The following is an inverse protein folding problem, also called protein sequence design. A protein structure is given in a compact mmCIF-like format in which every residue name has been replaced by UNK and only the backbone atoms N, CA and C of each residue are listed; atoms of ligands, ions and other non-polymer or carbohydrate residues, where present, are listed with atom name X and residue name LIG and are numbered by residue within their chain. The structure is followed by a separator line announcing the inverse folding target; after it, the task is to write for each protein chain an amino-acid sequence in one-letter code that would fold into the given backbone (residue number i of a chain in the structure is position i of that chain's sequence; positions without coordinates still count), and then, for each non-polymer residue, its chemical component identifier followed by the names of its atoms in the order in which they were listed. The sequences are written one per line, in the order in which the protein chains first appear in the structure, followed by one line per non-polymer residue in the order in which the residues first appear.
data_IF_904769875265
#
_entry.id   IF_904769875265
#
_cell.length_a   1.000
_cell.length_b   1.000
_cell.length_c   1.000
_cell.angle_alpha   90.00
_cell.angle_beta   90.00
_cell.angle_gamma   90.00
#
_symmetry.space_group_name_H-M   'P 1'
#
loop_
_entity.id
_entity.type
_entity.pdbx_description
1 polymer ?
#
# COMPACT_ATOMS: atom_id res chain seq x y z
N UNK A 1 -14.66 12.39 26.66
CA UNK A 1 -13.25 11.59 26.93
C UNK A 1 -12.77 10.56 26.41
N UNK A 2 -11.65 10.35 26.51
CA UNK A 2 -11.16 9.29 25.46
C UNK A 2 -11.19 7.95 25.68
N UNK A 3 -11.69 7.48 24.80
CA UNK A 3 -12.05 5.99 24.43
C UNK A 3 -11.36 4.97 24.70
N UNK A 4 -11.39 3.49 25.05
CA UNK A 4 -10.71 2.60 25.43
C UNK A 4 -9.30 2.36 24.48
N UNK A 5 -9.41 3.46 23.29
CA UNK A 5 -8.08 2.95 22.58
C UNK A 5 -6.62 3.78 23.05
N UNK A 6 -7.14 4.62 24.53
CA UNK A 6 -5.98 5.49 24.87
C UNK A 6 -5.11 4.63 25.86
N UNK A 7 -5.34 3.55 25.79
CA UNK A 7 -4.49 2.21 26.89
C UNK A 7 -3.61 1.96 25.52
N UNK A 8 -3.70 2.10 24.10
CA UNK A 8 -2.94 1.50 23.16
C UNK A 8 -1.73 1.78 22.83
N UNK A 9 -0.63 0.90 22.75
CA UNK A 9 0.66 1.33 22.03
C UNK A 9 1.21 2.22 20.47
N UNK A 10 -0.32 1.57 19.51
CA UNK A 10 -0.36 1.64 18.07
C UNK A 10 -0.88 3.39 18.06
N UNK A 11 0.16 4.24 17.22
CA UNK A 11 -0.15 5.08 16.85
C UNK A 11 -1.52 5.73 16.03
N UNK A 12 -1.73 4.69 15.32
CA UNK A 12 -3.03 4.83 14.21
C UNK A 12 -3.99 4.21 15.50
N UNK A 13 -4.21 3.29 16.85
CA UNK A 13 -5.30 3.15 17.17
C UNK A 13 -5.33 4.94 18.21
N UNK A 14 -4.37 5.24 18.61
CA UNK A 14 -4.20 6.55 19.93
C UNK A 14 -4.90 7.61 18.81
N UNK A 15 -4.71 7.66 17.54
CA UNK A 15 -5.41 8.40 17.00
C UNK A 15 -6.41 8.78 17.03
N UNK A 16 -7.08 7.96 17.04
CA UNK A 16 -8.70 7.31 16.92
C UNK A 16 -9.22 7.45 19.05
N UNK A 17 -8.04 7.93 20.03
CA UNK A 17 -8.45 8.05 21.12
C UNK A 17 -9.34 8.55 21.63
N UNK A 18 -9.68 9.76 20.83
CA UNK A 18 -10.68 10.76 21.47
C UNK A 18 -11.83 11.41 20.56
N UNK A 19 -11.90 9.98 19.33
CA UNK A 19 -13.18 10.00 18.61
C UNK A 19 -14.42 9.80 19.56
N UNK A 20 -15.19 10.22 19.31
CA UNK A 20 -16.94 10.09 19.88
C UNK A 20 -17.41 8.39 19.77
N UNK A 21 -16.77 7.97 18.42
CA UNK A 21 -17.02 6.29 18.50
C UNK A 21 -16.57 5.50 20.13
N UNK A 22 -17.27 5.03 20.53
CA UNK A 22 -16.91 4.39 21.87
C UNK A 22 -15.89 2.79 21.52
N UNK A 23 -14.54 3.37 21.05
CA UNK A 23 -14.08 2.44 20.21
C UNK A 23 -13.51 1.13 21.87
N UNK A 24 -13.55 -0.01 21.01
CA UNK A 24 -12.71 -0.68 21.50
C UNK A 24 -10.99 -1.36 20.99
N UNK A 25 -10.07 -2.06 21.36
CA UNK A 25 -9.36 -2.69 21.18
C UNK A 25 -9.55 -4.15 20.80
N UNK A 26 -9.27 -5.27 19.82
CA UNK A 26 -9.30 -6.51 19.83
C UNK A 26 -9.13 -7.10 20.62
N UNK A 27 -10.15 -7.82 21.58
CA UNK A 27 -9.80 -8.82 22.40
C UNK A 27 -10.83 -9.21 23.01
N UNK A 28 -10.86 -10.38 24.59
CA UNK A 28 -12.06 -11.20 24.50
C UNK A 28 -12.46 -10.21 25.36
N UNK A 29 -12.39 -9.33 25.95
CA UNK A 29 -13.32 -8.02 26.58
C UNK A 29 -14.81 -7.35 25.94
N UNK A 30 -14.08 -6.90 24.93
CA UNK A 30 -14.76 -6.39 23.53
C UNK A 30 -15.91 -7.79 23.12
N UNK A 31 -15.25 -9.12 22.44
CA UNK A 31 -16.17 -9.82 22.01
C UNK A 31 -17.30 -10.46 23.05
N UNK A 32 -16.39 -10.45 24.58
CA UNK A 32 -17.76 -10.62 25.90
C UNK A 32 -18.96 -9.58 26.07
N UNK A 33 -18.69 -8.59 25.76
CA UNK A 33 -19.30 -7.22 25.27
C UNK A 33 -20.57 -7.24 24.27
N UNK A 34 -20.02 -8.02 23.29
CA UNK A 34 -21.00 -8.41 22.25
C UNK A 34 -21.84 -9.21 21.83
N UNK A 35 -21.55 -10.44 22.98
CA UNK A 35 -22.27 -11.53 23.49
C UNK A 35 -23.31 -10.76 24.31
N UNK A 36 -22.90 -10.08 25.72
CA UNK A 36 -23.43 -9.46 26.86
C UNK A 36 -24.51 -9.09 26.36
N UNK A 37 -24.21 -8.14 25.50
CA UNK A 37 -25.44 -6.76 25.11
C UNK A 37 -26.48 -7.64 23.47
N UNK A 38 -26.06 -8.70 22.87
CA UNK A 38 -26.29 -9.27 21.59
C UNK A 38 -26.49 -8.41 20.91
N UNK A 39 -25.03 -7.36 20.64
CA UNK A 39 -25.02 -6.46 19.37
C UNK A 39 -24.22 -6.73 18.81
N UNK A 40 -24.48 -6.66 17.44
CA UNK A 40 -23.49 -6.89 16.47
C UNK A 40 -22.33 -6.03 16.31
N UNK A 41 -20.82 -7.06 16.24
CA UNK A 41 -19.54 -6.29 15.98
C UNK A 41 -19.34 -5.22 14.53
N UNK A 42 -18.98 -4.43 14.89
CA UNK A 42 -18.82 -3.00 14.04
C UNK A 42 -16.81 -2.98 14.28
N UNK A 43 -16.36 -4.10 12.75
CA UNK A 43 -14.85 -4.23 12.70
C UNK A 43 -14.57 -2.90 11.96
N UNK A 44 -13.52 -2.24 12.41
CA UNK A 44 -12.70 -1.50 11.41
C UNK A 44 -11.34 -1.54 11.80
N UNK A 45 -10.38 -2.07 10.62
CA UNK A 45 -9.68 -2.36 10.09
C UNK A 45 -8.67 -1.61 9.50
N UNK A 46 -7.34 -0.64 9.70
CA UNK A 46 -6.85 -0.03 8.95
C UNK A 46 -5.22 -0.12 9.57
N UNK A 47 -4.63 1.61 8.91
CA UNK A 47 -3.40 1.39 9.38
C UNK A 47 -3.30 3.11 9.57
N UNK A 48 -1.85 3.53 10.29
CA UNK A 48 -1.43 4.71 10.21
C UNK A 48 -1.42 5.39 9.05
N UNK A 49 -0.70 4.83 8.24
CA UNK A 49 0.34 5.23 6.15
C UNK A 49 -1.53 5.32 4.91
N UNK A 50 -2.44 4.77 5.91
CA UNK A 50 -3.71 4.58 5.02
C UNK A 50 -4.69 6.04 4.53
N UNK A 51 -4.46 6.38 3.99
CA UNK A 51 -4.83 7.74 3.17
C UNK A 51 -6.94 7.12 3.06
N UNK A 52 -7.48 6.77 2.63
CA UNK A 52 -8.48 6.28 2.99
C UNK A 52 -9.07 6.26 4.77
N UNK A 53 -8.41 5.38 5.28
CA UNK A 53 -8.69 5.36 6.38
C UNK A 53 -8.89 6.57 7.22
N UNK A 54 -7.73 7.72 7.05
CA UNK A 54 -8.44 9.19 7.40
C UNK A 54 -9.54 9.69 7.04
N UNK A 55 -9.44 9.23 5.73
CA UNK A 55 -11.05 10.44 5.23
C UNK A 55 -12.46 9.44 5.60
N UNK A 56 -11.97 8.27 6.19
CA UNK A 56 -13.49 7.80 6.66
C UNK A 56 -13.47 8.20 8.24
N UNK A 57 -12.24 8.33 9.02
CA UNK A 57 -12.10 8.60 10.18
C UNK A 57 -12.54 10.35 10.20
N UNK A 58 -11.93 11.06 9.64
CA UNK A 58 -12.49 12.53 9.78
C UNK A 58 -14.17 12.76 9.07
N UNK A 59 -14.36 12.15 7.86
CA UNK A 59 -16.07 12.29 7.44
C UNK A 59 -16.98 11.42 8.39
N UNK A 60 -16.22 10.70 8.82
CA UNK A 60 -18.01 9.52 9.62
C UNK A 60 -17.50 9.32 11.11
N UNK A 61 -15.97 9.08 11.56
CA UNK A 61 -16.07 8.61 13.00
C UNK A 61 -15.91 9.84 14.07
N UNK A 62 -15.39 10.92 13.33
CA UNK A 62 -15.27 11.91 13.85
C UNK A 62 -16.52 12.91 14.06
N UNK A 63 -17.36 11.92 13.12
CA UNK A 63 -18.97 13.47 13.82
C UNK A 63 -19.63 12.57 14.39
N UNK A 64 -20.29 13.67 15.44
CA UNK A 64 -21.18 12.98 16.63
C UNK A 64 -22.58 12.29 16.01
N UNK A 65 -23.22 12.63 14.74
CA UNK A 65 -24.06 12.05 14.97
C UNK A 65 -23.76 10.49 14.23
N UNK A 66 -23.16 10.15 13.35
CA UNK A 66 -22.39 8.59 12.61
C UNK A 66 -22.10 8.11 14.09
N UNK A 67 -21.19 8.77 14.91
CA UNK A 67 -20.87 8.15 16.44
C UNK A 67 -21.98 7.52 17.32
N UNK A 68 -23.15 8.91 17.35
CA UNK A 68 -24.04 8.54 18.32
C UNK A 68 -25.16 7.26 17.65
N UNK A 69 -24.78 6.79 15.73
CA UNK A 69 -25.68 5.56 15.06
C UNK A 69 -25.06 4.48 15.88
N UNK A 70 -23.39 4.40 15.50
CA UNK A 70 -22.58 3.38 15.62
C UNK A 70 -22.96 2.97 17.08
N UNK A 71 -22.53 3.91 18.35
CA UNK A 71 -21.98 3.28 19.59
C UNK A 71 -24.13 3.29 19.62
N UNK A 72 -24.74 3.53 19.51
CA UNK A 72 -26.28 2.81 19.44
C UNK A 72 -26.66 1.37 19.02
N UNK A 73 -25.51 0.77 18.13
CA UNK A 73 -26.22 -0.03 17.32
C UNK A 73 -25.39 -1.46 17.42
N UNK A 74 -23.61 -0.92 18.06
CA UNK A 74 -22.62 -1.82 18.13
C UNK A 74 -21.89 -2.18 19.10
N UNK A 75 -20.97 -3.35 18.76
CA UNK A 75 -19.69 -2.81 19.70
C UNK A 75 -18.97 -2.61 19.03
N UNK A 76 -18.23 -1.63 18.93
CA UNK A 76 -17.01 -0.88 17.61
C UNK A 76 -15.97 -1.39 17.86
N UNK A 77 -15.00 -1.83 17.27
CA UNK A 77 -13.96 -1.91 17.23
C UNK A 77 -13.05 -1.79 16.31
N UNK A 78 -11.90 -1.66 16.64
CA UNK A 78 -10.67 -0.75 15.86
C UNK A 78 -9.27 -1.99 15.74
N UNK A 79 -8.78 -1.92 14.78
CA UNK A 79 -7.80 -3.08 14.77
C UNK A 79 -6.72 -2.13 13.58
N UNK A 80 -5.40 -2.40 14.42
CA UNK A 80 -4.10 -1.91 13.60
C UNK A 80 -3.85 -3.08 13.38
N UNK A 81 -3.94 -3.36 11.49
CA UNK A 81 -3.25 -4.81 10.90
C UNK A 81 -1.84 -4.84 11.00
N UNK A 82 -0.77 -3.55 11.40
CA UNK A 82 0.11 -3.68 11.67
C UNK A 82 0.79 -4.39 12.83
N UNK A 83 -0.10 -4.40 13.83
CA UNK A 83 0.08 -5.39 15.07
C UNK A 83 -0.48 -6.49 15.33
N UNK A 84 -1.89 -6.62 14.13
CA UNK A 84 -2.94 -7.65 14.05
C UNK A 84 -2.78 -8.20 12.65
N UNK A 85 -1.73 -8.38 12.20
CA UNK A 85 -2.13 -8.85 10.76
C UNK A 85 -2.76 -10.29 10.33
N UNK A 86 -2.74 -11.14 11.11
CA UNK A 86 -3.88 -12.43 11.81
C UNK A 86 -5.28 -11.90 11.56
N UNK A 87 -5.85 -11.04 12.15
CA UNK A 87 -7.42 -10.39 12.00
C UNK A 87 -7.35 -10.14 10.84
N UNK A 88 -6.78 -9.43 10.40
CA UNK A 88 -6.78 -8.19 8.59
C UNK A 88 -6.80 -9.60 7.55
N UNK A 89 -5.84 -10.48 7.88
CA UNK A 89 -6.05 -11.45 6.76
C UNK A 89 -7.50 -12.46 6.90
N UNK A 90 -8.17 -12.78 7.71
CA UNK A 90 -9.14 -13.17 8.33
C UNK A 90 -10.57 -12.57 7.85
N UNK A 91 -10.26 -11.54 8.04
CA UNK A 91 -11.46 -10.26 7.50
C UNK A 91 -11.54 -10.01 5.91
N UNK A 92 -10.13 -9.63 5.77
CA UNK A 92 -9.99 -9.60 4.10
C UNK A 92 -10.69 -10.78 3.40
N UNK A 93 -10.55 -11.81 3.90
CA UNK A 93 -10.17 -13.54 2.90
C UNK A 93 -12.11 -13.18 2.99
N UNK A 94 -12.87 -13.06 4.23
CA UNK A 94 -14.24 -12.96 4.50
C UNK A 94 -14.89 -11.75 3.87
N UNK A 95 -14.43 -11.29 3.43
CA UNK A 95 -15.05 -9.74 2.48
C UNK A 95 -15.10 -10.47 0.75
N UNK A 96 -13.58 -10.89 0.57
CA UNK A 96 -13.71 -11.29 -0.65
C UNK A 96 -14.72 -12.51 -0.85
N UNK A 97 -14.59 -13.30 0.12
CA UNK A 97 -16.12 -14.53 0.24
C UNK A 97 -17.56 -13.74 -0.01
N UNK A 98 -17.24 -12.88 1.22
CA UNK A 98 -18.86 -12.11 0.65
C UNK A 98 -19.08 -11.26 -0.48
N UNK A 99 -18.41 -10.31 -0.74
CA UNK A 99 -18.76 -9.32 -1.67
C UNK A 99 -18.42 -9.89 -3.23
N UNK A 100 -17.23 -11.13 -3.43
CA UNK A 100 -16.86 -11.48 -4.42
C UNK A 100 -15.82 -10.35 -4.90
N UNK A 101 -15.47 -9.77 -4.04
CA UNK A 101 -14.49 -8.25 -4.88
C UNK A 101 -13.16 -8.40 -3.90
N UNK A 102 -12.04 -7.86 -4.60
CA UNK A 102 -11.09 -7.54 -3.66
C UNK A 102 -11.05 -7.32 -2.63
N UNK A 103 -10.20 -6.63 -1.18
CA UNK A 103 -10.28 -6.35 -0.12
C UNK A 103 -9.60 -4.72 -0.33
N UNK A 104 -9.66 -4.58 0.91
CA UNK A 104 -8.61 -2.75 0.50
C UNK A 104 -8.60 -2.07 1.99
N UNK A 105 -7.96 -1.51 2.50
CA UNK A 105 -8.28 -0.16 3.82
C UNK A 105 -9.01 1.11 3.27
N UNK A 106 -9.68 1.12 4.13
CA UNK A 106 -10.05 0.89 5.91
C UNK A 106 -11.00 -0.57 5.06
N UNK A 107 -11.15 -1.39 6.39
CA UNK A 107 -11.98 -2.89 5.92
C UNK A 107 -12.70 -2.28 7.04
N UNK A 108 -13.90 -2.58 6.78
CA UNK A 108 -15.09 -2.22 7.48
C UNK A 108 -16.11 -3.65 7.64
N UNK A 109 -16.00 -4.49 8.39
CA UNK A 109 -16.83 -5.88 8.58
C UNK A 109 -17.87 -5.39 10.06
N UNK A 110 -18.95 -6.37 9.54
CA UNK A 110 -20.19 -6.29 10.35
C UNK A 110 -20.32 -7.70 10.64
N UNK A 111 -20.02 -8.11 12.01
CA UNK A 111 -20.22 -9.34 12.54
C UNK A 111 -21.09 -9.49 13.48
N UNK A 112 -21.67 -10.87 13.90
CA UNK A 112 -22.39 -10.89 14.65
C UNK A 112 -21.37 -11.19 15.66
N UNK A 113 -22.28 -11.36 17.43
CA UNK A 113 -21.39 -11.07 18.55
C UNK A 113 -20.56 -12.42 18.88
N UNK A 114 -20.77 -13.38 18.36
CA UNK A 114 -19.73 -14.17 17.98
C UNK A 114 -18.50 -14.21 17.29
N UNK A 115 -18.03 -13.02 16.48
CA UNK A 115 -17.48 -12.58 15.70
C UNK A 115 -17.54 -13.25 14.07
N UNK A 116 -18.56 -13.20 13.77
CA UNK A 116 -18.51 -14.20 12.46
C UNK A 116 -18.70 -12.92 11.45
N UNK A 117 -18.43 -12.98 10.39
CA UNK A 117 -18.58 -12.12 9.48
C UNK A 117 -20.03 -12.07 8.20
N UNK A 118 -20.66 -11.62 8.36
CA UNK A 118 -22.01 -11.17 7.51
C UNK A 118 -22.09 -10.39 6.51
N UNK A 119 -21.26 -9.28 7.23
CA UNK A 119 -21.34 -7.87 5.52
C UNK A 119 -20.45 -7.19 5.79
N UNK A 120 -20.31 -6.93 5.00
CA UNK A 120 -18.84 -6.04 4.27
C UNK A 120 -18.44 -4.95 3.32
N UNK A 121 -17.12 -4.25 3.56
CA UNK A 121 -17.11 -3.40 2.98
C UNK A 121 -15.72 -2.95 3.24
N UNK A 122 -15.31 -1.74 2.18
CA UNK A 122 -13.75 -1.11 2.15
C UNK A 122 -14.70 0.33 2.98
N UNK A 123 -14.34 1.14 1.89
CA UNK A 123 -14.85 2.62 1.85
C UNK A 123 -15.97 2.79 1.92
N UNK A 124 -16.88 3.15 2.89
CA UNK A 124 -18.55 3.55 3.22
C UNK A 124 -18.13 5.46 3.09
N UNK A 125 -19.02 6.35 2.17
CA UNK A 125 -18.81 7.84 2.28
C UNK A 125 -20.26 8.05 3.34
N UNK A 126 -19.94 9.03 4.28
CA UNK A 126 -21.01 9.76 5.16
C UNK A 126 -22.11 9.36 5.11
N UNK A 127 -22.31 10.41 3.52
CA UNK A 127 -23.63 10.22 2.74
C UNK A 127 -23.95 9.51 1.59
N UNK A 128 -24.89 9.08 1.18
CA UNK A 128 -25.32 8.17 0.11
C UNK A 128 -24.76 9.61 -1.21
N UNK A 129 -23.93 8.49 -1.83
CA UNK A 129 -23.09 9.21 -3.09
C UNK A 129 -22.76 8.28 -4.12
N UNK A 130 -23.04 8.60 -5.43
CA UNK A 130 -22.54 7.63 -6.99
C UNK A 130 -22.78 6.41 -6.67
N UNK A 131 -24.73 6.37 -6.25
CA UNK A 131 -24.75 5.13 -6.19
C UNK A 131 -25.12 3.90 -4.71
N UNK A 132 -23.66 4.76 -4.25
CA UNK A 132 -23.29 3.50 -2.77
C UNK A 132 -24.09 4.16 -1.90
N UNK A 133 -24.93 3.30 -0.50
CA UNK A 133 -25.59 4.05 0.46
C UNK A 133 -24.62 4.55 1.41
N UNK A 134 -24.72 6.25 1.82
CA UNK A 134 -24.03 6.41 3.23
C UNK A 134 -23.87 5.72 3.82
N UNK A 135 -22.95 5.64 4.95
CA UNK A 135 -22.88 5.06 5.94
C UNK A 135 -23.76 5.31 7.30
N UNK A 136 -24.28 6.25 7.19
CA UNK A 136 -25.53 6.51 8.68
C UNK A 136 -27.19 6.15 7.71
N UNK A 137 -27.08 5.83 6.87
CA UNK A 137 -28.27 5.11 6.13
C UNK A 137 -28.11 3.61 6.41
N UNK A 138 -26.93 2.80 6.03
CA UNK A 138 -25.87 2.19 6.47
C UNK A 138 -26.69 1.07 7.75
N UNK A 139 -25.67 1.95 8.68
CA UNK A 139 -25.63 1.29 10.07
C UNK A 139 -27.01 0.63 11.04
N UNK A 140 -28.72 1.96 10.57
CA UNK A 140 -29.37 1.15 11.50
C UNK A 140 -30.43 -0.27 10.65
N UNK A 141 -29.65 -0.15 9.07
CA UNK A 141 -30.52 -1.02 8.49
C UNK A 141 -29.40 -2.84 9.00
N UNK A 142 -28.35 -2.75 8.63
CA UNK A 142 -27.19 -3.38 9.17
C UNK A 142 -27.60 -3.97 10.80
N UNK A 143 -28.22 -3.33 11.66
CA UNK A 143 -28.65 -3.49 12.74
C UNK A 143 -29.65 -4.30 12.76
N UNK A 144 -30.76 -3.49 12.26
CA UNK A 144 -32.33 -4.11 12.03
C UNK A 144 -32.11 -5.59 11.63
N UNK A 145 -31.12 -6.20 10.24
CA UNK A 145 -31.21 -7.05 9.64
C UNK A 145 -30.53 -8.47 10.71
N UNK A 146 -29.69 -7.75 11.85
CA UNK A 146 -29.13 -8.66 12.57
C UNK A 146 -29.94 -9.40 13.20
N UNK A 147 -30.83 -8.11 13.79
CA UNK A 147 -32.31 -8.90 14.73
C UNK A 147 -33.11 -9.63 14.26
N UNK A 148 -33.64 -9.31 12.49
CA UNK A 148 -34.51 -9.57 12.16
C UNK A 148 -34.43 -10.81 11.29
N UNK A 149 -33.60 -11.42 11.01
CA UNK A 149 -33.01 -12.20 9.77
C UNK A 149 -31.73 -13.65 10.59
N UNK A 150 -31.99 -13.30 11.89
CA UNK A 150 -31.07 -14.06 12.25
C UNK A 150 -30.56 -15.70 11.65
N UNK A 151 -31.67 -16.26 11.29
CA UNK A 151 -31.54 -17.69 10.53
C UNK A 151 -30.63 -17.58 9.89
N UNK A 152 -31.48 -16.29 8.41
CA UNK A 152 -30.50 -16.67 7.32
C UNK A 152 -29.00 -16.06 7.87
N UNK A 153 -28.65 -15.00 8.58
CA UNK A 153 -27.05 -14.40 9.08
C UNK A 153 -26.53 -15.88 9.45
N UNK A 154 -27.26 -16.94 10.44
CA UNK A 154 -26.48 -18.28 10.87
C UNK A 154 -26.10 -18.86 9.77
N UNK A 155 -26.60 -18.81 8.72
CA UNK A 155 -26.96 -19.94 7.58
C UNK A 155 -25.53 -19.69 6.88
N UNK A 156 -25.70 -18.18 7.11
CA UNK A 156 -24.58 -17.43 5.78
C UNK A 156 -23.38 -17.39 6.31
N UNK A 157 -23.55 -17.24 7.67
CA UNK A 157 -21.95 -17.26 8.30
C UNK A 157 -21.36 -18.78 8.87
N UNK A 158 -22.28 -19.94 8.77
CA UNK A 158 -21.83 -20.83 8.54
C UNK A 158 -20.96 -21.64 7.57
N UNK A 159 -21.32 -20.93 6.21
CA UNK A 159 -20.92 -21.32 4.92
C UNK A 159 -19.29 -20.59 4.54
N UNK A 160 -19.50 -19.50 5.51
CA UNK A 160 -18.28 -18.76 5.01
C UNK A 160 -17.07 -19.28 6.10
N UNK A 161 -17.48 -19.74 7.25
CA UNK A 161 -16.49 -20.30 8.28
C UNK A 161 -16.62 -21.89 7.43
N UNK A 162 -17.10 -22.77 6.59
CA UNK A 162 -16.41 -23.84 5.73
C UNK A 162 -15.60 -23.41 5.29
N UNK A 163 -16.39 -22.49 4.38
CA UNK A 163 -14.79 -21.82 3.24
C UNK A 163 -13.72 -21.58 3.68
N UNK A 164 -13.63 -20.80 4.96
CA UNK A 164 -12.46 -20.29 5.41
C UNK A 164 -11.36 -21.50 5.81
N UNK A 165 -12.25 -22.31 6.39
CA UNK A 165 -11.45 -23.75 7.31
C UNK A 165 -10.81 -24.78 5.78
N UNK A 166 -11.87 -24.82 4.51
CA UNK A 166 -10.97 -25.16 3.47
C UNK A 166 -9.81 -24.36 2.86
N UNK A 167 -9.75 -22.93 3.31
CA UNK A 167 -8.42 -22.31 2.53
C UNK A 167 -7.45 -22.41 3.33
N UNK A 168 -7.89 -22.26 4.94
CA UNK A 168 -6.88 -22.98 5.88
C UNK A 168 -6.35 -24.50 5.22
N UNK A 169 -4.84 -24.47 4.80
CA UNK A 169 -4.32 -26.05 3.79
C UNK A 169 -4.76 -26.95 5.60
N UNK A 170 -5.82 -27.79 5.69
CA UNK A 170 -5.54 -28.64 6.52
C UNK A 170 -4.21 -28.91 6.81
N UNK A 171 -2.99 -29.30 7.46
CA UNK A 171 -1.82 -29.63 7.84
C UNK A 171 -1.82 -30.99 7.19
N UNK A 172 -1.80 -30.80 5.78
CA UNK A 172 -1.16 -32.01 4.87
C UNK A 172 0.20 -31.89 5.10
N UNK A 173 1.22 -32.34 6.18
CA UNK A 173 2.34 -32.49 6.42
C UNK A 173 3.13 -33.52 5.28
N UNK A 174 2.19 -33.96 4.95
CA UNK A 174 2.79 -34.78 3.81
C UNK A 174 2.36 -35.08 2.57
N UNK A 175 1.73 -34.02 1.67
CA UNK A 175 1.37 -34.23 0.44
C UNK A 175 2.36 -32.88 -0.10
N UNK A 176 3.03 -33.94 -1.20
CA UNK A 176 3.80 -33.50 -1.92
C UNK A 176 3.53 -32.74 -3.28
N UNK A 177 4.31 -31.39 -3.31
CA UNK A 177 3.89 -30.32 -4.03
C UNK A 177 4.08 -31.38 -5.56
N UNK A 178 3.49 -31.35 -6.12
CA UNK A 178 4.48 -31.91 -8.37
C UNK A 178 5.37 -31.35 -8.34
N UNK A 179 5.66 -32.47 -9.15
CA UNK A 179 6.91 -32.35 -9.56
C UNK A 179 7.07 -30.92 -10.72
N UNK A 180 5.79 -30.98 -10.98
CA UNK A 180 6.02 -29.48 -11.98
C UNK A 180 5.25 -28.21 -11.54
N UNK A 181 5.48 -28.12 -9.98
CA UNK A 181 4.78 -27.13 -9.57
C UNK A 181 5.40 -25.87 -9.64
N UNK A 182 6.32 -25.40 -10.72
CA UNK A 182 7.32 -24.22 -10.49
C UNK A 182 6.99 -24.14 -12.13
N UNK A 183 6.87 -25.04 -12.69
CA UNK A 183 6.30 -25.12 -14.32
C UNK A 183 4.76 -24.56 -14.37
N UNK A 184 3.75 -24.85 -13.54
CA UNK A 184 2.31 -24.30 -13.68
C UNK A 184 2.74 -23.19 -12.80
N UNK A 185 3.26 -22.42 -11.56
CA UNK A 185 3.07 -21.40 -11.10
C UNK A 185 3.81 -20.53 -12.35
N UNK A 186 4.85 -20.49 -12.71
CA UNK A 186 5.57 -20.07 -13.78
C UNK A 186 4.18 -19.62 -14.87
N UNK A 187 3.52 -20.68 -15.68
CA UNK A 187 1.96 -20.23 -16.50
C UNK A 187 1.33 -19.96 -15.54
N UNK A 188 1.05 -19.57 -14.60
CA UNK A 188 0.14 -18.55 -14.01
C UNK A 188 0.30 -17.72 -13.90
N UNK A 189 1.70 -17.11 -13.69
CA UNK A 189 2.09 -15.53 -14.30
C UNK A 189 2.69 -15.33 -15.06
N UNK A 190 2.81 -15.98 -16.09
CA UNK A 190 2.89 -15.56 -17.22
C UNK A 190 1.56 -14.77 -18.07
N UNK A 191 0.57 -16.09 -17.79
CA UNK A 191 -1.20 -15.25 -18.30
C UNK A 191 -1.32 -13.88 -17.56
N UNK A 192 -0.81 -13.81 -16.17
CA UNK A 192 -1.21 -12.70 -15.59
C UNK A 192 -0.37 -11.13 -15.96
N UNK A 193 0.71 -11.95 -16.15
CA UNK A 193 2.34 -10.74 -16.74
C UNK A 193 1.25 -9.80 -17.64
N UNK A 194 1.49 -8.41 -17.28
CA UNK A 194 0.84 -7.63 -18.17
C UNK A 194 2.63 -6.60 -19.34
N UNK A 195 2.34 -7.33 -20.25
CA UNK A 195 3.96 -7.10 -20.98
C UNK A 195 4.09 -5.94 -21.39
N UNK A 196 3.09 -5.19 -21.63
CA UNK A 196 3.39 -3.46 -22.07
C UNK A 196 3.60 -2.96 -20.82
N UNK A 197 2.79 -2.50 -19.42
CA UNK A 197 3.72 -1.68 -18.66
C UNK A 197 4.14 -2.47 -17.43
N UNK A 198 4.40 -3.97 -17.69
CA UNK A 198 5.31 -4.64 -16.46
C UNK A 198 4.08 -5.50 -15.46
N UNK A 199 4.49 -6.42 -14.41
CA UNK A 199 3.91 -6.41 -13.52
C UNK A 199 2.87 -7.23 -13.91
N UNK A 200 1.86 -7.45 -12.95
CA UNK A 200 0.40 -8.48 -12.77
C UNK A 200 -0.48 -7.89 -12.82
N UNK A 201 -2.17 -8.09 -13.66
CA UNK A 201 -2.88 -7.61 -13.23
C UNK A 201 -3.62 -6.05 -13.84
N UNK A 202 -4.53 -5.61 -13.60
CA UNK A 202 -4.87 -4.22 -13.64
C UNK A 202 -4.65 -3.64 -12.87
N UNK A 203 -4.72 -2.62 -12.78
CA UNK A 203 -5.50 -1.22 -12.43
C UNK A 203 -6.16 -1.57 -10.76
N UNK A 204 -5.80 -1.38 -9.80
CA UNK A 204 -4.68 -1.02 -8.86
C UNK A 204 -3.99 -1.72 -9.16
N UNK A 205 -2.34 -1.46 -9.56
CA UNK A 205 -1.18 -2.48 -9.58
C UNK A 205 -0.02 -2.19 -8.49
N UNK A 206 0.18 -3.86 -8.05
CA UNK A 206 1.02 -4.17 -6.78
C UNK A 206 2.41 -4.70 -7.62
N UNK A 207 3.61 -4.45 -6.25
CA UNK A 207 4.81 -5.01 -6.68
C UNK A 207 5.35 -6.25 -6.82
N UNK A 208 4.13 -6.89 -6.22
CA UNK A 208 4.31 -9.09 -6.21
C UNK A 208 5.67 -9.47 -5.84
N UNK A 209 6.53 -8.97 -4.90
CA UNK A 209 8.00 -9.26 -5.14
C UNK A 209 8.26 -10.29 -5.14
N UNK A 210 7.33 -11.21 -4.27
CA UNK A 210 7.71 -12.86 -3.91
C UNK A 210 7.36 -13.51 -5.11
N UNK A 211 6.62 -13.13 -6.18
CA UNK A 211 6.80 -13.85 -7.36
C UNK A 211 7.62 -13.07 -8.22
N UNK A 212 8.02 -11.98 -8.31
CA UNK A 212 8.95 -11.81 -9.19
C UNK A 212 10.35 -12.48 -8.28
N UNK A 213 10.63 -12.75 -7.15
CA UNK A 213 11.75 -13.80 -6.58
C UNK A 213 11.53 -15.07 -6.97
N UNK A 214 10.37 -15.33 -7.24
CA UNK A 214 10.27 -16.79 -7.70
C UNK A 214 10.58 -16.73 -8.92
N UNK A 215 10.27 -16.19 -10.37
CA UNK A 215 10.80 -16.00 -11.45
C UNK A 215 12.13 -15.90 -11.64
N UNK A 216 12.97 -14.88 -10.83
CA UNK A 216 14.11 -14.79 -11.12
C UNK A 216 15.14 -16.46 -10.66
N UNK A 217 14.53 -16.46 -9.48
CA UNK A 217 15.01 -17.85 -9.40
C UNK A 217 14.91 -19.09 -10.44
N UNK A 218 13.70 -19.18 -11.10
CA UNK A 218 13.87 -19.67 -12.13
C UNK A 218 14.54 -19.56 -12.78
N UNK A 219 14.78 -18.62 -13.47
CA UNK A 219 15.92 -18.26 -14.50
C UNK A 219 17.23 -18.56 -14.04
N UNK A 220 17.28 -18.39 -12.88
CA UNK A 220 18.99 -18.70 -12.27
C UNK A 220 19.15 -20.41 -12.58
N UNK A 221 18.03 -20.87 -12.43
CA UNK A 221 17.86 -22.46 -12.26
C UNK A 221 18.29 -22.96 -13.50
N UNK A 222 16.84 -22.73 -14.07
CA UNK A 222 16.97 -23.36 -15.32
C UNK A 222 16.92 -22.50 -16.49
N UNK A 223 17.17 -21.54 -16.81
CA UNK A 223 17.66 -20.38 -17.65
C UNK A 223 16.83 -20.07 -18.35
N UNK A 224 15.41 -20.21 -17.69
CA UNK A 224 14.43 -19.68 -18.17
C UNK A 224 14.32 -18.18 -18.89
N UNK A 225 14.23 -17.90 -19.87
CA UNK A 225 14.46 -16.43 -20.66
C UNK A 225 12.98 -15.51 -19.81
N UNK A 226 12.01 -16.29 -20.25
CA UNK A 226 10.49 -15.88 -19.98
C UNK A 226 10.78 -15.03 -18.65
N UNK A 227 10.70 -16.19 -17.99
CA UNK A 227 10.86 -15.42 -16.38
C UNK A 227 11.71 -14.39 -16.14
N UNK A 228 12.83 -13.74 -16.59
CA UNK A 228 13.79 -12.85 -16.50
C UNK A 228 13.18 -11.88 -17.36
N UNK A 229 12.24 -12.34 -17.98
CA UNK A 229 11.78 -11.17 -19.28
C UNK A 229 10.76 -10.48 -18.45
N UNK A 230 9.85 -11.31 -17.46
CA UNK A 230 8.92 -10.82 -16.76
C UNK A 230 9.65 -9.70 -15.41
N UNK A 231 10.48 -10.25 -14.83
CA UNK A 231 11.67 -9.73 -13.98
C UNK A 231 11.75 -7.68 -14.37
N UNK A 232 12.90 -8.22 -15.30
CA UNK A 232 13.50 -7.04 -15.62
C UNK A 232 12.51 -6.08 -16.57
N UNK A 233 11.42 -6.12 -17.19
CA UNK A 233 9.99 -5.62 -17.73
C UNK A 233 9.84 -5.14 -16.21
N UNK A 234 9.29 -5.20 -15.43
CA UNK A 234 8.71 -5.26 -14.55
C UNK A 234 9.32 -4.12 -13.50
N UNK A 235 10.57 -4.54 -13.22
CA UNK A 235 11.40 -3.55 -12.53
C UNK A 235 12.04 -2.34 -13.44
N UNK A 236 11.80 -2.66 -14.19
CA UNK A 236 12.46 -1.84 -15.28
C UNK A 236 10.97 -0.25 -15.38
N UNK A 237 9.77 -0.78 -15.62
CA UNK A 237 8.66 -0.06 -15.14
C UNK A 237 8.52 0.68 -14.15
N UNK A 238 8.51 -0.10 -12.85
CA UNK A 238 8.52 0.49 -12.05
C UNK A 238 9.24 1.57 -11.32
N UNK A 239 10.57 1.54 -12.04
CA UNK A 239 11.70 2.19 -11.59
C UNK A 239 11.69 3.55 -12.51
N UNK A 240 11.04 3.49 -13.63
CA UNK A 240 10.71 4.76 -14.55
C UNK A 240 9.44 5.18 -14.06
N UNK A 241 8.42 4.33 -13.33
CA UNK A 241 7.49 4.97 -13.12
C UNK A 241 7.31 5.78 -11.60
N UNK A 242 6.26 6.58 -11.81
CA UNK A 242 5.72 7.60 -10.70
C UNK A 242 5.80 6.87 -8.78
N UNK A 243 5.43 5.53 -9.06
CA UNK A 243 5.68 4.91 -7.85
C UNK A 243 7.10 4.56 -6.67
N UNK A 244 8.35 4.94 -8.18
CA UNK A 244 9.44 4.99 -7.51
C UNK A 244 10.08 6.59 -7.54
N UNK A 245 10.26 6.85 -5.87
CA UNK A 245 10.57 8.37 -5.39
C UNK A 245 12.03 9.05 -6.34
N UNK A 246 11.13 9.67 -7.59
CA UNK A 246 12.47 9.93 -8.84
C UNK A 246 13.68 11.05 -7.97
N UNK A 247 13.46 11.30 -7.02
CA UNK A 247 14.07 12.39 -5.96
C UNK A 247 15.01 11.78 -4.71
N UNK A 248 14.55 11.31 -3.91
CA UNK A 248 14.69 10.42 -2.83
C UNK A 248 14.73 8.72 -2.72
N UNK A 249 14.17 8.59 -3.62
CA UNK A 249 14.41 6.60 -3.42
C UNK A 249 13.19 6.08 -2.99
N UNK A 250 13.25 5.06 -2.91
CA UNK A 250 12.28 3.95 -2.37
C UNK A 250 11.02 3.95 -2.72
N UNK A 251 9.76 3.08 -2.96
CA UNK A 251 8.76 3.09 -3.25
C UNK A 251 7.63 2.82 -2.59
N UNK A 252 6.82 3.69 -3.62
CA UNK A 252 5.46 3.82 -3.05
C UNK A 252 4.65 2.15 -3.02
N UNK A 253 4.03 1.93 -2.31
CA UNK A 253 3.31 1.08 -1.85
C UNK A 253 3.00 0.14 -3.17
N UNK A 254 1.93 0.74 -3.73
CA UNK A 254 1.01 0.85 -5.06
C UNK A 254 0.98 1.53 -6.04
N UNK A 255 0.31 1.47 -7.55
CA UNK A 255 0.12 2.40 -8.14
C UNK A 255 -1.47 2.54 -8.56
N UNK A 256 -2.36 3.38 -8.41
CA UNK A 256 -3.72 3.40 -8.76
C UNK A 256 -3.89 3.28 -10.36
N UNK A 257 -2.78 3.03 -11.02
CA UNK A 257 -3.11 3.10 -12.76
C UNK A 257 -2.30 1.35 -12.49
N UNK A 258 -2.33 1.29 -14.24
CA UNK A 258 -1.55 0.47 -14.32
C UNK A 258 -0.06 0.49 -15.21
N UNK A 259 -0.07 1.89 -15.52
CA UNK A 259 1.10 2.51 -15.83
C UNK A 259 2.40 2.50 -14.98
N UNK A 260 2.09 2.54 -13.10
CA UNK A 260 2.93 2.82 -12.78
C UNK A 260 3.19 3.87 -12.31
N UNK A 261 2.48 4.98 -12.40
CA UNK A 261 2.44 6.33 -12.62
C UNK A 261 1.99 7.26 -11.79
N UNK A 262 1.04 6.94 -10.90
CA UNK A 262 0.54 7.73 -9.69
C UNK A 262 0.24 6.55 -8.87
N UNK A 263 1.46 6.70 -7.65
CA UNK A 263 1.28 5.96 -6.59
C UNK A 263 0.37 6.09 -5.60
N UNK A 264 -0.49 5.63 -4.78
CA UNK A 264 -1.15 6.18 -3.39
C UNK A 264 0.78 5.96 -2.30
N UNK A 265 0.68 7.17 -1.85
CA UNK A 265 1.81 7.93 -1.52
C UNK A 265 2.57 7.13 -0.52
N UNK A 266 1.92 6.38 0.15
CA UNK A 266 2.58 5.63 1.33
C UNK A 266 3.87 4.89 1.09
N UNK A 267 4.71 4.66 2.09
CA UNK A 267 6.10 3.47 1.48
C UNK A 267 6.30 3.00 2.59
N UNK A 268 6.48 1.53 2.84
CA UNK A 268 6.37 0.31 3.64
C UNK A 268 7.63 0.30 3.99
N UNK A 269 8.44 -0.41 4.62
CA UNK A 269 9.45 -1.11 4.98
C UNK A 269 9.17 -1.92 4.44
N UNK A 270 8.26 -2.74 4.77
CA UNK A 270 8.02 -4.11 4.31
C UNK A 270 8.00 -4.94 2.64
N UNK A 271 7.39 -3.83 1.79
CA UNK A 271 8.00 -3.34 0.69
C UNK A 271 9.17 -3.11 -0.24
N UNK A 272 9.48 -2.16 0.49
CA UNK A 272 11.00 -2.14 -0.19
C UNK A 272 12.33 -2.75 0.50
N UNK A 273 11.80 -3.17 1.47
CA UNK A 273 13.15 -4.67 1.55
C UNK A 273 13.55 -5.75 0.81
N UNK A 274 12.07 -6.61 0.11
CA UNK A 274 12.46 -7.25 -0.96
C UNK A 274 12.50 -6.86 -2.34
N UNK A 275 11.87 -5.33 -2.38
CA UNK A 275 12.63 -4.37 -3.87
C UNK A 275 13.79 -4.55 -4.24
N UNK A 276 14.31 -4.34 -3.02
CA UNK A 276 15.72 -3.78 -3.00
C UNK A 276 16.79 -5.06 -2.84
N UNK A 277 16.06 -6.31 -2.80
CA UNK A 277 17.22 -7.45 -2.89
C UNK A 277 16.77 -8.16 -4.04
N UNK A 278 15.75 -7.50 -4.83
CA UNK A 278 14.87 -7.77 -6.32
C UNK A 278 15.99 -6.69 -7.65
N UNK A 279 16.14 -5.71 -6.97
CA UNK A 279 17.03 -4.84 -7.80
C UNK A 279 18.09 -4.99 -7.82
N UNK A 280 19.03 -5.60 -6.50
CA UNK A 280 20.26 -5.63 -6.42
C UNK A 280 20.70 -7.11 -7.35
N UNK A 281 19.78 -8.51 -6.91
CA UNK A 281 19.95 -9.54 -7.76
C UNK A 281 19.70 -9.55 -9.31
N UNK A 282 18.73 -8.56 -9.46
CA UNK A 282 18.67 -7.97 -11.08
C UNK A 282 19.48 -7.57 -11.45
N UNK A 283 20.43 -6.65 -10.79
CA UNK A 283 21.44 -5.94 -10.89
C UNK A 283 22.79 -7.17 -11.30
N UNK A 284 22.96 -8.14 -10.78
CA UNK A 284 23.71 -8.92 -10.82
C UNK A 284 23.99 -9.74 -12.06
N UNK A 285 22.45 -10.34 -12.24
CA UNK A 285 22.16 -11.10 -13.62
C UNK A 285 22.11 -10.33 -14.62
N UNK A 286 21.90 -9.08 -14.69
CA UNK A 286 22.14 -8.62 -16.12
C UNK A 286 23.16 -7.96 -16.27
N UNK A 287 24.19 -7.25 -15.49
CA UNK A 287 25.42 -6.33 -15.31
C UNK A 287 24.66 -4.75 -15.72
N UNK A 288 23.59 -4.62 -15.93
CA UNK A 288 22.81 -3.21 -16.12
C UNK A 288 22.65 -2.65 -14.76
N UNK A 289 24.02 -1.34 -15.02
CA UNK A 289 24.37 -0.58 -13.53
C UNK A 289 22.70 0.51 -13.20
N UNK A 290 21.75 0.66 -13.69
CA UNK A 290 20.68 1.61 -13.55
C UNK A 290 19.63 0.40 -12.43
N UNK A 291 19.79 -0.74 -12.43
CA UNK A 291 19.00 -1.38 -11.13
C UNK A 291 19.90 -1.80 -10.18
N UNK A 292 21.07 -1.65 -10.16
CA UNK A 292 22.17 -1.30 -9.00
C UNK A 292 22.01 0.55 -8.13
N UNK A 293 22.05 1.51 -9.49
CA UNK A 293 21.39 3.13 -8.94
C UNK A 293 20.03 2.74 -7.93
N UNK A 294 18.84 2.11 -8.68
CA UNK A 294 17.74 2.05 -7.80
C UNK A 294 17.53 1.42 -6.23
N UNK A 295 18.60 0.18 -6.53
CA UNK A 295 18.68 -0.33 -5.06
C UNK A 295 19.34 0.51 -3.99
N UNK A 296 20.58 1.26 -4.91
CA UNK A 296 21.37 2.38 -3.74
C UNK A 296 20.15 3.24 -3.43
N UNK A 297 19.36 3.73 -4.29
CA UNK A 297 18.23 4.84 -3.60
C UNK A 297 17.14 4.54 -2.56
N UNK A 298 16.99 3.02 -3.08
CA UNK A 298 16.32 1.94 -1.94
C UNK A 298 16.77 2.66 -0.19
N UNK A 299 18.10 2.23 -0.65
CA UNK A 299 18.87 2.06 0.87
C UNK A 299 19.54 3.46 1.42
N UNK A 300 19.24 4.42 0.53
CA UNK A 300 19.55 5.76 0.89
C UNK A 300 18.21 6.80 1.45
N UNK A 301 17.54 5.96 1.01
CA UNK A 301 15.32 6.02 1.71
C UNK A 301 15.48 5.85 3.13
N UNK A 302 15.59 4.34 3.21
CA UNK A 302 15.61 3.63 4.32
C UNK A 302 16.43 4.35 5.15
N UNK A 303 17.89 4.59 5.11
CA UNK A 303 19.00 5.36 5.18
C UNK A 303 18.74 6.26 6.31
N UNK A 304 17.96 7.42 5.41
CA UNK A 304 18.50 8.68 5.72
C UNK A 304 16.80 8.78 6.64
N UNK A 305 15.35 7.91 5.82
CA UNK A 305 14.10 8.54 6.39
C UNK A 305 13.35 7.21 7.58
N UNK A 306 14.34 6.04 7.65
CA UNK A 306 13.32 5.15 7.97
C UNK A 306 14.28 4.47 9.82
N UNK A 307 15.34 5.22 9.18
CA UNK A 307 16.58 4.78 10.75
C UNK A 307 16.34 5.38 12.01
N UNK A 308 15.77 4.39 12.59
CA UNK A 308 15.69 4.78 14.35
C UNK A 308 17.59 4.88 14.89
N UNK A 309 17.45 5.82 15.89
CA UNK A 309 18.58 5.91 16.53
C UNK A 309 19.61 4.53 16.95
N UNK A 310 18.75 3.89 17.77
CA UNK A 310 19.54 2.87 17.68
C UNK A 310 19.59 1.51 16.82
N UNK A 311 19.45 2.15 15.52
CA UNK A 311 19.84 1.42 14.54
C UNK A 311 18.73 0.23 13.63
N UNK A 312 17.79 -0.01 14.04
CA UNK A 312 16.97 -0.84 13.87
C UNK A 312 15.94 0.02 12.78
N UNK A 313 14.78 -0.15 11.83
CA UNK A 313 14.04 0.62 10.99
C UNK A 313 13.00 0.82 11.64
N UNK A 314 11.57 2.12 11.14
CA UNK A 314 10.40 2.13 11.53
C UNK A 314 10.03 1.34 10.48
N UNK A 315 8.46 1.46 10.49
CA UNK A 315 7.51 0.31 9.32
C UNK A 315 7.40 1.54 8.43
N UNK A 316 6.82 2.81 8.55
CA UNK A 316 6.06 3.12 7.60
C UNK A 316 6.06 4.42 7.59
N UNK A 317 5.81 5.58 6.01
CA UNK A 317 5.49 6.76 5.67
C UNK A 317 4.37 6.59 5.65
N UNK A 318 3.28 7.75 6.31
CA UNK A 318 1.93 7.84 5.47
C UNK A 318 2.21 8.54 3.75
N UNK A 319 0.64 8.53 3.25
CA UNK A 319 0.68 8.90 2.07
C UNK A 319 0.19 10.49 2.07
N UNK A 320 -0.13 10.88 3.31
CA UNK A 320 -0.58 12.12 3.27
C UNK A 320 0.65 13.10 4.23
N UNK A 321 0.40 14.43 4.01
CA UNK A 321 1.22 15.23 4.39
C UNK A 321 0.44 17.20 4.71
N UNK A 322 0.18 17.34 5.21
CA UNK A 322 -0.80 18.29 6.16
C UNK A 322 -2.65 18.08 5.28
N UNK A 323 -2.71 16.70 5.32
CA UNK A 323 -3.89 16.32 5.38
C UNK A 323 -4.53 16.15 4.24
N UNK A 324 -3.17 16.23 2.83
CA UNK A 324 -3.49 16.07 1.09
C UNK A 324 -2.81 15.10 1.06
N UNK A 325 -3.40 13.54 0.16
CA UNK A 325 -2.55 13.18 -0.24
C UNK A 325 -0.82 13.54 -1.37
N UNK A 326 -0.26 12.69 -1.51
CA UNK A 326 1.30 13.17 -2.25
C UNK A 326 1.69 14.55 -2.36
N UNK A 327 1.02 15.25 -1.00
CA UNK A 327 1.42 17.03 -0.94
C UNK A 327 2.55 16.95 -1.01
N UNK A 328 3.72 16.35 -0.28
CA UNK A 328 4.85 16.19 0.05
C UNK A 328 6.23 16.05 -1.33
N UNK A 329 5.26 14.88 -2.16
CA UNK A 329 5.76 14.97 -3.40
C UNK A 329 5.77 15.54 -4.53
N UNK A 330 4.69 15.65 -4.67
CA UNK A 330 4.57 16.78 -6.37
C UNK A 330 4.43 17.56 -6.30
N UNK A 331 4.58 18.47 -7.92
CA UNK A 331 5.07 20.01 -8.13
C UNK A 331 4.66 20.21 -9.19
N UNK A 332 5.05 21.75 -8.79
CA UNK A 332 4.42 22.81 -10.01
C UNK A 332 5.61 22.90 -11.54
N UNK A 333 4.99 22.33 -12.63
CA UNK A 333 6.03 23.73 -13.43
C UNK A 333 6.83 24.24 -13.28
N UNK A 334 6.46 25.52 -12.47
CA UNK A 334 6.72 27.19 -12.35
C UNK A 334 7.67 26.71 -11.31
N UNK A 335 7.29 25.91 -10.53
CA UNK A 335 8.06 25.87 -9.18
C UNK A 335 8.67 25.14 -9.24
N UNK A 336 9.24 23.78 -10.32
CA UNK A 336 10.78 23.12 -10.84
C UNK A 336 11.44 24.27 -11.64
N UNK A 337 11.00 25.11 -12.28
CA UNK A 337 11.77 25.63 -13.19
C UNK A 337 12.38 26.86 -12.28
N UNK A 338 11.82 27.67 -11.20
CA UNK A 338 12.78 28.69 -10.22
C UNK A 338 13.39 27.94 -9.74
N UNK A 339 13.75 26.49 -9.39
CA UNK A 339 14.64 26.18 -8.37
C UNK A 339 15.56 25.33 -9.06
N UNK A 340 15.78 25.57 -10.60
CA UNK A 340 16.64 25.15 -11.67
C UNK A 340 17.12 25.47 -12.31
N UNK A 341 18.48 25.63 -12.96
CA UNK A 341 19.12 26.43 -14.08
C UNK A 341 18.65 25.84 -15.29
N UNK A 342 19.00 26.87 -16.08
CA UNK A 342 18.44 27.03 -17.99
C UNK A 342 18.38 25.55 -18.29
N UNK A 343 20.11 25.16 -17.96
CA UNK A 343 20.64 23.87 -18.51
C UNK A 343 20.21 22.70 -18.33
N UNK A 344 20.10 22.66 -16.48
CA UNK A 344 19.17 21.64 -15.91
C UNK A 344 18.08 21.61 -16.22
N UNK A 345 16.61 22.41 -16.81
CA UNK A 345 15.83 22.47 -17.08
C UNK A 345 15.53 22.27 -17.98
N UNK A 346 16.46 22.11 -19.28
CA UNK A 346 16.30 21.71 -20.29
C UNK A 346 16.33 20.20 -20.54
N UNK A 347 17.07 19.44 -19.38
CA UNK A 347 17.23 18.09 -18.86
C UNK A 347 15.80 17.92 -18.49
N UNK A 348 15.85 18.25 -17.22
CA UNK A 348 14.86 17.88 -16.30
C UNK A 348 13.18 17.82 -17.07
N UNK A 349 12.91 18.90 -17.98
CA UNK A 349 11.57 18.72 -18.25
C UNK A 349 11.19 17.86 -19.00
N UNK A 350 12.22 17.58 -20.12
CA UNK A 350 11.74 16.07 -21.05
C UNK A 350 11.52 14.86 -20.51
N UNK A 351 13.02 14.59 -19.86
CA UNK A 351 13.21 13.81 -18.91
C UNK A 351 11.79 13.29 -17.84
N UNK A 352 11.19 14.20 -17.04
CA UNK A 352 10.21 14.15 -16.23
C UNK A 352 8.98 14.35 -16.87
N UNK A 353 8.71 14.72 -18.26
CA UNK A 353 7.33 14.72 -18.72
C UNK A 353 7.09 16.36 -18.14
N UNK A 354 7.63 17.12 -17.63
CA UNK A 354 6.57 18.81 -17.26
C UNK A 354 6.74 19.21 -18.65
N UNK A 355 6.51 18.84 -19.87
CA UNK A 355 6.35 19.66 -20.86
C UNK A 355 5.39 18.85 -21.19
N UNK A 356 4.47 18.10 -20.67
CA UNK A 356 3.37 17.14 -21.07
C UNK A 356 2.01 18.02 -20.15
N UNK A 357 0.60 17.51 -20.35
CA UNK A 357 -0.30 18.13 -18.77
C UNK A 357 0.54 17.34 -17.76
N UNK A 358 -0.18 18.26 -16.33
CA UNK A 358 0.13 17.36 -15.38
C UNK A 358 -0.60 16.29 -15.29
N UNK A 359 -0.35 15.58 -14.29
CA UNK A 359 -0.07 14.04 -14.49
C UNK A 359 -0.64 13.81 -12.96
N UNK A 360 -1.18 14.20 -11.62
CA UNK A 360 -1.58 14.41 -10.70
C UNK A 360 -2.43 15.43 -10.46
N UNK A 361 -3.72 15.01 -10.31
CA UNK A 361 -5.09 16.10 -10.38
C UNK A 361 -5.40 17.24 -10.82
N UNK A 362 -5.11 16.88 -12.23
CA UNK A 362 -5.00 18.09 -13.28
C UNK A 362 -4.20 19.25 -13.55
N UNK A 363 -3.29 19.34 -12.16
CA UNK A 363 -2.65 20.65 -11.90
C UNK A 363 -1.32 20.94 -11.57
N UNK A 364 -0.86 18.97 -10.53
CA UNK A 364 0.85 18.81 -10.42
C UNK A 364 1.13 17.70 -11.22
N UNK A 365 2.62 17.83 -10.90
CA UNK A 365 3.48 16.55 -11.62
C UNK A 365 4.23 15.34 -10.41
N UNK A 366 3.59 14.46 -10.35
CA UNK A 366 4.26 13.16 -10.02
C UNK A 366 5.19 12.97 -10.89
N UNK A 367 6.72 12.70 -10.15
CA UNK A 367 7.79 13.10 -11.27
C UNK A 367 7.81 11.24 -11.59
N UNK A 368 7.93 11.34 -12.91
CA UNK A 368 8.63 9.64 -13.52
C UNK A 368 9.30 9.96 -15.09
N UNK A 369 10.07 8.77 -15.05
CA UNK A 369 10.94 9.02 -16.19
C UNK A 369 9.65 9.03 -17.22
N UNK A 370 9.78 9.62 -18.46
CA UNK A 370 8.91 10.03 -19.67
C UNK A 370 9.79 9.80 -20.62
N UNK A 371 10.75 10.53 -21.06
CA UNK A 371 11.51 10.57 -22.01
C UNK A 371 13.17 9.90 -21.15
N UNK A 372 13.26 8.58 -21.93
CA UNK A 372 15.55 8.05 -21.72
C UNK A 372 16.21 8.70 -21.81
N UNK A 373 16.86 9.42 -20.84
CA UNK A 373 18.14 10.36 -20.77
C UNK A 373 18.93 10.14 -22.04
N UNK A 374 19.43 8.96 -22.61
CA UNK A 374 20.27 9.05 -23.87
C UNK A 374 19.24 9.70 -24.70
N UNK A 375 18.06 9.66 -25.06
CA UNK A 375 17.01 10.16 -25.99
C UNK A 375 17.16 11.97 -25.62
N UNK A 376 16.81 12.32 -24.56
CA UNK A 376 16.89 14.03 -24.32
C UNK A 376 18.21 14.40 -24.78
N UNK A 377 19.33 13.75 -24.47
CA UNK A 377 20.76 14.35 -24.44
C UNK A 377 21.02 13.87 -26.09
N UNK A 378 20.55 13.26 -26.63
CA UNK A 378 20.14 13.11 -28.43
C UNK A 378 19.73 14.42 -28.99
N UNK A 379 18.76 14.93 -28.02
CA UNK A 379 17.61 15.96 -28.91
C UNK A 379 18.36 17.22 -28.28
N UNK A 380 19.06 17.39 -27.53
CA UNK A 380 20.02 18.30 -26.91
C UNK A 380 20.75 19.16 -27.49
N UNK A 381 21.92 17.62 -28.52
CA UNK A 381 22.77 17.76 -28.96
C UNK A 381 24.06 17.79 -27.55
N UNK A 382 23.71 17.57 -26.52
CA UNK A 382 24.86 17.32 -25.01
C UNK A 382 25.45 15.52 -25.24
N UNK A 383 26.58 15.72 -24.93
CA UNK A 383 26.80 14.22 -24.20
C UNK A 383 26.22 14.04 -22.86
N UNK A 384 26.33 12.43 -23.26
CA UNK A 384 25.87 11.82 -21.76
C UNK A 384 26.23 11.95 -20.99
N UNK A 385 26.92 12.09 -20.51
CA UNK A 385 27.99 12.33 -18.83
C UNK A 385 27.10 13.82 -18.95
N UNK A 386 26.79 14.86 -19.82
CA UNK A 386 26.87 15.94 -19.25
C UNK A 386 25.20 16.50 -19.47
N UNK A 387 24.63 15.32 -19.80
CA UNK A 387 22.82 15.15 -19.29
C UNK A 387 22.97 14.53 -18.17
N UNK A 388 23.86 13.03 -18.02
CA UNK A 388 23.54 12.94 -16.35
C UNK A 388 24.25 14.15 -15.21
N UNK A 389 25.05 14.58 -15.46
CA UNK A 389 25.14 15.70 -14.96
C UNK A 389 24.48 16.86 -14.27
N UNK A 390 24.03 17.42 -15.25
CA UNK A 390 22.57 18.15 -15.05
C UNK A 390 21.21 17.51 -14.50
N UNK A 391 21.19 16.28 -14.88
CA UNK A 391 20.30 15.57 -14.65
C UNK A 391 19.73 14.88 -12.79
N UNK A 392 21.52 15.02 -12.32
CA UNK A 392 21.94 15.18 -11.09
C UNK A 392 22.02 16.07 -10.26
N UNK A 393 22.23 17.37 -10.38
CA UNK A 393 22.01 18.55 -10.52
C UNK A 393 20.39 18.97 -9.71
N UNK A 394 19.58 18.72 -11.02
CA UNK A 394 18.41 18.94 -10.56
C UNK A 394 17.68 18.28 -9.23
N UNK A 395 17.89 16.82 -9.77
CA UNK A 395 17.68 15.37 -8.32
C UNK A 395 18.02 16.36 -7.38
N UNK A 396 19.26 16.89 -6.99
CA UNK A 396 19.97 17.31 -5.72
C UNK A 396 19.22 18.82 -4.87
N UNK A 397 18.93 19.36 -6.56
CA UNK A 397 18.45 20.63 -5.91
C UNK A 397 16.84 21.00 -5.70
N UNK A 398 16.16 19.91 -6.39
CA UNK A 398 14.54 19.44 -6.18
C UNK A 398 14.36 18.77 -4.71
N UNK A 399 15.32 17.51 -4.15
CA UNK A 399 15.41 17.16 -3.24
C UNK A 399 15.58 17.88 -2.12
N UNK A 400 16.56 18.73 -1.97
CA UNK A 400 17.01 19.57 -1.02
C UNK A 400 15.50 20.70 -0.72
N UNK A 401 15.26 21.48 -1.76
CA UNK A 401 13.79 22.20 -1.97
C UNK A 401 12.81 21.42 -0.79
N UNK A 402 12.17 20.11 -1.72
CA UNK A 402 11.46 19.36 -0.72
C UNK A 402 11.27 19.13 0.22
N UNK A 403 12.93 18.64 0.97
CA UNK A 403 13.12 18.19 2.19
C UNK A 403 12.90 19.52 3.54
N UNK A 404 12.55 20.71 3.03
CA UNK A 404 11.78 21.85 3.94
C UNK A 404 10.18 21.81 3.60
N UNK A 405 9.96 20.84 2.78
CA UNK A 405 8.69 20.81 2.82
C UNK A 405 7.93 20.14 4.64
N UNK A 406 6.98 20.60 5.59
CA UNK A 406 6.54 19.08 5.71
C UNK A 406 6.16 18.03 5.62
N UNK A 407 6.72 16.78 6.46
CA UNK A 407 6.81 15.98 6.31
C UNK A 407 5.58 15.15 5.99
N UNK A 408 5.65 13.34 5.45
CA UNK A 408 4.50 13.25 5.75
C UNK A 408 4.61 12.21 7.17
N UNK A 409 3.73 12.00 7.76
CA UNK A 409 3.85 11.25 9.30
C UNK A 409 5.07 10.01 9.10
N UNK A 410 5.60 9.66 10.27
CA UNK A 410 6.89 8.94 10.08
C UNK A 410 5.59 7.56 11.11
N UNK A 411 5.35 6.47 11.06
CA UNK A 411 5.06 5.21 11.83
C UNK A 411 6.54 4.48 12.47
N UNK A 412 6.53 5.08 13.85
CA UNK A 412 7.96 4.48 14.71
C UNK A 412 7.71 3.50 15.13
N UNK A 413 6.98 2.64 14.79
CA UNK A 413 6.87 1.00 15.47
C UNK A 413 7.92 0.24 14.57
N UNK A 414 8.90 0.09 15.23
CA UNK A 414 10.00 -1.13 14.95
C UNK A 414 9.41 -2.51 15.04
N UNK A 415 8.98 -3.40 13.91
CA UNK A 415 8.69 -4.79 13.48
C UNK A 415 9.33 -5.53 13.13
N UNK A 416 9.78 -6.64 14.28
CA UNK A 416 10.84 -7.42 13.64
C UNK A 416 10.97 -7.95 12.12
N UNK A 417 9.29 -8.49 11.89
CA UNK A 417 9.43 -8.63 10.30
C UNK A 417 9.74 -8.32 9.78
N UNK A 418 9.68 -7.12 9.45
CA UNK A 418 9.70 -5.88 8.43
C UNK A 418 11.10 -5.86 8.23
N UNK A 419 12.04 -5.51 9.92
CA UNK A 419 12.97 -5.32 9.76
C UNK A 419 14.06 -6.69 8.95
N UNK A 420 13.59 -7.95 9.69
CA UNK A 420 14.02 -9.30 8.57
C UNK A 420 13.85 -8.91 7.61
N UNK A 421 12.61 -8.40 6.65
CA UNK A 421 12.42 -7.94 5.27
C UNK A 421 13.90 -7.10 4.23
N UNK A 422 13.96 -6.25 5.48
CA UNK A 422 14.91 -5.05 5.22
C UNK A 422 16.54 -5.45 5.09
N UNK A 423 16.67 -5.97 6.37
CA UNK A 423 18.38 -7.00 6.55
C UNK A 423 18.42 -7.99 5.58
N UNK A 424 17.46 -8.60 4.68
CA UNK A 424 17.66 -9.62 3.93
C UNK A 424 17.64 -8.94 2.79
N UNK A 425 17.07 -7.89 2.29
CA UNK A 425 17.75 -7.10 1.18
C UNK A 425 19.35 -6.49 1.25
N UNK A 426 19.27 -5.67 2.63
CA UNK A 426 20.70 -4.91 2.63
C UNK A 426 21.78 -6.37 2.65
N UNK A 427 21.56 -7.04 2.57
CA UNK A 427 22.45 -8.63 2.99
C UNK A 427 22.50 -8.95 1.32
N UNK A 428 22.17 -8.06 0.26
CA UNK A 428 22.64 -8.97 -0.93
C UNK A 428 23.30 -7.82 -2.17
#
# INVERSE_FOLDING_TARGET
MPNRLAAETSPYLLQHADNPVDWQPWGDEALALARREDKPILLSIGYSACHWCHVMAHESFEDPDVAAAMNAHFVNIKVDREERPDIDQIYQTAHALLTRQSGGWPLTMFLTPGGEPFFGGTYFPKESRYGRPGFLDLLPRIAAAHREQGAAIAEQTTRIREALATLEPEAAADAALPVNAPALALTGLEHSFDPEHGGFGSAPKFPHPAELEFCLREHAGTGNVQALAIVRRTLEAMADGGIHDQLGGGFSRYSVDAEWTIPHFEKMLYDNGPLLGLYADLARVTGEARFADVARGIVGWMTREMRAPDGAFYSSLDADSEGEEGRFYVWSRDEIQSLLSADEFAVAAPYWGLDRAPNFEGHAWNLRVTVPLDAVAAALGIAGADAQARLAGARAALFAARSTRIRPGLDDKILTSWNALAIAGLAR
#
